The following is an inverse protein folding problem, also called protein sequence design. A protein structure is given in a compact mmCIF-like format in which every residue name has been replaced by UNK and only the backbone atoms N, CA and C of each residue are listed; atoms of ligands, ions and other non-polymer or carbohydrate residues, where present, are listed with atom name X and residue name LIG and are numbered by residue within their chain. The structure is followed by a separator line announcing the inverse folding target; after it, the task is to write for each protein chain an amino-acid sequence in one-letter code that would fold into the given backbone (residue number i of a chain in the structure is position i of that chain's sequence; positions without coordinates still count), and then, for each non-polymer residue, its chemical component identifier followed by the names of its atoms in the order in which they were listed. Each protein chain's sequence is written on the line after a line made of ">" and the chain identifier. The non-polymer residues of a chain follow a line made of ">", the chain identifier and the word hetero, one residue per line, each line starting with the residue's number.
data_IF_228753151103
#
_entry.id   IF_228753151103
#
_cell.length_a   1.000
_cell.length_b   1.000
_cell.length_c   1.000
_cell.angle_alpha   90.00
_cell.angle_beta   90.00
_cell.angle_gamma   90.00
#
_symmetry.space_group_name_H-M   'P 1'
#
loop_
_entity.id
_entity.type
_entity.pdbx_description
1 polymer ?
#
# COMPACT_ATOMS: atom_id res chain seq x y z
N UNK A 1 -8.50 58.27 -5.80
CA UNK A 1 -9.11 57.42 -6.40
C UNK A 1 -8.66 56.06 -5.96
N UNK A 2 -8.52 55.10 -5.05
CA UNK A 2 -8.04 53.57 -4.27
C UNK A 2 -7.57 52.92 -5.64
N UNK A 3 -7.51 51.59 -5.10
CA UNK A 3 -5.87 51.84 -4.62
C UNK A 3 -4.62 50.30 -5.72
N UNK A 4 -3.77 50.61 -5.61
CA UNK A 4 -2.41 49.23 -6.39
C UNK A 4 -3.60 47.89 -6.14
N UNK A 5 -3.58 47.09 -7.09
CA UNK A 5 -4.50 45.54 -6.90
C UNK A 5 -3.04 44.94 -6.57
N UNK A 6 -3.66 44.44 -5.12
CA UNK A 6 -2.37 43.40 -4.40
C UNK A 6 -3.01 42.05 -5.06
N UNK A 7 -1.46 41.50 -4.90
CA UNK A 7 -1.51 39.98 -4.98
C UNK A 7 -2.74 38.94 -5.73
N UNK A 8 -2.14 38.46 -6.43
CA UNK A 8 -2.26 37.02 -6.83
C UNK A 8 -2.97 36.10 -6.05
N UNK A 9 -4.12 35.27 -6.43
CA UNK A 9 -4.86 34.24 -5.36
C UNK A 9 -3.73 33.38 -5.91
N UNK A 10 -3.04 32.80 -4.71
CA UNK A 10 -2.10 31.38 -4.07
C UNK A 10 -3.25 30.37 -4.57
N UNK A 11 -3.42 29.89 -5.42
CA UNK A 11 -4.01 28.46 -5.38
C UNK A 11 -3.34 27.85 -6.42
N UNK A 12 -1.99 27.26 -6.05
CA UNK A 12 -0.89 26.12 -6.20
C UNK A 12 -2.21 24.94 -5.90
N UNK A 13 -2.20 24.11 -6.39
CA UNK A 13 -2.79 22.74 -5.99
C UNK A 13 -1.61 22.16 -6.06
N UNK A 14 -1.06 22.34 -4.54
CA UNK A 14 -0.16 21.29 -3.64
C UNK A 14 -0.66 20.40 -3.21
N UNK A 15 -0.84 19.45 -3.98
CA UNK A 15 -0.72 18.20 -3.54
C UNK A 15 -0.26 17.25 -5.45
N UNK A 16 0.73 17.09 -5.80
CA UNK A 16 1.50 16.60 -6.64
C UNK A 16 1.50 15.19 -5.83
N UNK A 17 0.54 14.59 -5.38
CA UNK A 17 0.62 13.61 -4.97
C UNK A 17 0.41 12.06 -6.50
N UNK A 18 1.83 12.03 -6.41
CA UNK A 18 1.38 11.12 -7.33
C UNK A 18 1.29 9.34 -6.68
N UNK A 19 -0.02 9.38 -6.90
CA UNK A 19 -0.94 8.02 -6.34
C UNK A 19 -0.22 6.89 -7.45
N UNK A 20 0.84 6.37 -6.68
CA UNK A 20 1.51 5.11 -7.56
C UNK A 20 0.78 4.20 -7.99
N UNK A 21 0.23 4.56 -9.49
CA UNK A 21 -0.59 3.69 -9.88
C UNK A 21 -1.10 2.37 -8.36
N UNK A 22 -2.47 3.04 -7.94
CA UNK A 22 -2.88 2.51 -7.29
C UNK A 22 -3.67 1.10 -8.23
N UNK A 23 -3.09 -0.01 -7.99
CA UNK A 23 -3.64 -0.95 -8.58
C UNK A 23 -4.74 -1.70 -8.18
N UNK A 24 -5.45 -2.68 -9.27
CA UNK A 24 -6.70 -2.84 -8.79
C UNK A 24 -6.79 -3.46 -7.74
N UNK A 25 -6.19 -3.72 -7.15
CA UNK A 25 -6.22 -4.89 -5.29
C UNK A 25 -5.93 -3.75 -4.60
N UNK A 26 -4.92 -2.89 -4.72
CA UNK A 26 -4.69 -1.56 -3.69
C UNK A 26 -5.90 -0.57 -3.00
N UNK A 27 -6.75 -0.63 -4.27
CA UNK A 27 -8.14 0.03 -4.09
C UNK A 27 -9.02 -0.60 -3.74
N UNK A 28 -9.17 -1.66 -3.63
CA UNK A 28 -10.08 -3.04 -3.50
C UNK A 28 -10.33 -3.02 -2.18
N UNK A 29 -8.83 -3.05 -1.73
CA UNK A 29 -8.24 -3.28 -0.44
C UNK A 29 -8.78 -1.48 0.37
N UNK A 30 -8.87 -0.85 -0.05
CA UNK A 30 -8.67 0.32 0.78
C UNK A 30 -10.26 0.48 0.30
N UNK A 31 -11.30 0.32 -0.12
CA UNK A 31 -12.78 0.66 -0.55
C UNK A 31 -13.05 -0.59 0.84
N UNK A 32 -12.91 -1.77 0.61
CA UNK A 32 -12.98 -3.31 1.41
C UNK A 32 -13.20 -2.32 2.85
N UNK A 33 -12.19 -2.08 3.52
CA UNK A 33 -11.38 -1.37 4.36
C UNK A 33 -12.34 -0.12 5.00
N UNK A 34 -12.92 0.50 3.87
CA UNK A 34 -13.96 1.89 4.23
C UNK A 34 -14.89 1.42 4.83
N UNK A 35 -15.51 0.57 3.79
CA UNK A 35 -17.06 0.03 4.13
C UNK A 35 -17.18 -0.71 5.03
N UNK A 36 -15.84 -1.69 5.59
CA UNK A 36 -16.02 -2.41 6.74
C UNK A 36 -15.39 -1.60 7.83
N UNK A 37 -15.38 -0.51 7.69
CA UNK A 37 -15.10 0.51 9.09
C UNK A 37 -13.88 -0.16 9.56
N UNK A 38 -13.01 0.09 8.84
CA UNK A 38 -11.55 -1.08 9.22
C UNK A 38 -10.36 0.44 9.50
N UNK A 39 -9.21 0.42 10.14
CA UNK A 39 -8.49 1.17 9.37
C UNK A 39 -7.95 1.01 8.47
N UNK A 40 -7.46 2.28 7.45
CA UNK A 40 -7.09 2.02 5.83
C UNK A 40 -5.82 1.43 5.85
N UNK A 41 -5.65 0.57 4.91
CA UNK A 41 -4.52 -0.40 4.72
C UNK A 41 -3.17 0.21 5.22
N UNK A 42 -2.14 -0.37 5.33
CA UNK A 42 -1.20 -0.01 5.79
C UNK A 42 0.22 -0.58 5.18
N UNK A 43 0.41 0.07 4.00
CA UNK A 43 1.61 -0.71 3.44
C UNK A 43 2.78 -0.11 3.72
N UNK A 44 3.92 -1.27 4.04
CA UNK A 44 5.29 -1.47 4.30
C UNK A 44 6.09 -2.17 3.41
N UNK A 45 7.51 -1.38 3.21
CA UNK A 45 7.71 -1.97 1.73
C UNK A 45 9.11 -2.21 2.27
N UNK A 46 9.56 -3.42 2.15
CA UNK A 46 10.79 -3.63 2.48
C UNK A 46 11.82 -3.94 1.05
N UNK A 47 13.17 -3.66 1.57
CA UNK A 47 14.20 -3.72 0.20
C UNK A 47 15.69 -4.21 0.83
N UNK A 48 15.73 -5.61 0.09
CA UNK A 48 16.93 -6.26 1.11
C UNK A 48 18.17 -6.13 -0.32
N UNK A 49 19.40 -6.42 0.27
CA UNK A 49 20.41 -5.56 -1.32
C UNK A 49 21.09 -7.04 -1.06
N UNK A 50 21.10 -7.99 -2.26
CA UNK A 50 21.72 -9.08 -2.33
C UNK A 50 23.31 -9.03 -3.84
N UNK A 51 24.15 -8.12 -3.31
CA UNK A 51 25.04 -7.95 -3.97
C UNK A 51 24.88 -7.61 -5.34
N UNK A 52 23.91 -6.67 -6.02
CA UNK A 52 23.70 -6.36 -7.15
C UNK A 52 22.10 -6.49 -7.64
N UNK A 53 21.70 -7.19 -7.26
CA UNK A 53 19.78 -7.46 -7.13
C UNK A 53 19.67 -6.69 -5.53
N UNK A 54 18.48 -5.99 -5.89
CA UNK A 54 17.75 -5.44 -4.54
C UNK A 54 16.09 -6.07 -4.63
N UNK A 55 15.97 -6.95 -4.13
CA UNK A 55 14.84 -7.52 -3.93
C UNK A 55 13.71 -6.89 -3.01
N UNK A 56 12.45 -7.20 -3.83
CA UNK A 56 11.17 -5.91 -2.84
C UNK A 56 10.21 -7.03 -2.21
N UNK A 57 9.79 -6.78 -0.68
CA UNK A 57 8.73 -7.01 -0.49
C UNK A 57 7.79 -6.37 -0.24
N UNK A 58 6.02 -6.28 0.15
CA UNK A 58 5.81 -5.34 1.16
C UNK A 58 4.39 -5.89 1.53
N UNK A 59 4.50 -5.82 3.06
CA UNK A 59 3.16 -6.24 3.95
C UNK A 59 2.67 -4.98 3.48
N UNK A 60 1.13 -5.40 3.77
CA UNK A 60 -0.30 -4.28 4.15
C UNK A 60 -0.65 -5.10 5.76
N UNK A 61 -0.74 -4.00 6.17
CA UNK A 61 -1.59 -4.18 7.74
C UNK A 61 -2.85 -3.79 7.88
N UNK A 62 -3.89 -4.62 7.97
CA UNK A 62 -5.42 -4.56 7.83
C UNK A 62 -5.82 -4.86 8.64
N UNK A 63 -6.73 -4.46 9.77
CA UNK A 63 -7.46 -4.72 10.66
C UNK A 63 -6.17 -5.21 11.86
N UNK A 64 -5.39 -4.33 11.90
CA UNK A 64 -4.08 -4.84 12.91
C UNK A 64 -3.49 -6.35 12.87
N UNK A 65 -3.97 -6.99 11.33
CA UNK A 65 -3.43 -8.18 10.87
C UNK A 65 -2.32 -7.44 9.96
N UNK A 66 -0.71 -7.96 10.15
CA UNK A 66 -0.27 -7.96 8.79
C UNK A 66 0.00 -9.08 7.80
N UNK A 67 -0.06 -8.27 6.33
CA UNK A 67 -0.24 -9.48 5.60
C UNK A 67 1.27 -9.63 4.39
N UNK A 68 2.29 -10.26 4.54
CA UNK A 68 3.03 -9.76 3.95
C UNK A 68 2.80 -10.40 2.13
N UNK A 69 3.97 -9.71 1.34
CA UNK A 69 3.83 -10.58 -0.07
C UNK A 69 4.26 -11.66 0.18
N UNK A 70 3.89 -12.73 -1.11
CA UNK A 70 4.07 -13.94 -0.81
C UNK A 70 5.70 -14.26 -1.03
N UNK A 71 6.09 -13.16 -2.26
CA UNK A 71 7.45 -13.68 -2.53
C UNK A 71 7.92 -12.06 -3.01
N UNK A 72 9.82 -12.47 -2.61
CA UNK A 72 10.34 -11.25 -3.36
C UNK A 72 10.77 -11.34 -4.53
N UNK A 73 10.37 -9.96 -5.07
CA UNK A 73 10.45 -9.55 -6.33
C UNK A 73 11.53 -8.62 -6.37
N UNK A 74 12.27 -9.18 -7.75
CA UNK A 74 14.09 -8.81 -7.89
C UNK A 74 13.46 -6.89 -8.82
N UNK A 75 14.48 -6.16 -8.83
CA UNK A 75 14.05 -4.99 -9.43
C UNK A 75 13.59 -3.78 -9.20
N UNK A 76 12.67 -3.21 -10.28
CA UNK A 76 12.02 -2.10 -9.90
C UNK A 76 10.28 -2.77 -9.72
N UNK A 77 10.00 -3.59 -9.37
CA UNK A 77 9.03 -3.90 -9.49
C UNK A 77 8.39 -4.41 -8.13
N UNK A 78 8.57 -3.23 -7.03
CA UNK A 78 7.76 -2.64 -6.05
C UNK A 78 6.04 -2.72 -6.15
N UNK A 79 5.60 -2.25 -6.81
CA UNK A 79 4.04 -2.22 -7.32
C UNK A 79 3.60 -3.94 -7.34
N UNK A 80 4.62 -4.73 -7.75
CA UNK A 80 3.87 -6.26 -8.12
C UNK A 80 4.13 -6.90 -6.21
N UNK A 81 4.92 -6.29 -5.69
CA UNK A 81 4.81 -6.76 -4.16
C UNK A 81 4.12 -6.14 -3.49
N UNK A 82 3.46 -4.90 -3.96
CA UNK A 82 2.62 -4.44 -3.19
C UNK A 82 0.90 -5.12 -3.32
N UNK A 83 0.95 -5.50 -4.82
CA UNK A 83 -0.51 -5.62 -5.24
C UNK A 83 -0.80 -7.31 -4.67
N UNK A 84 0.46 -7.70 -4.57
CA UNK A 84 0.34 -9.51 -4.21
C UNK A 84 0.09 -9.29 -2.47
N UNK A 85 0.67 -8.35 -1.97
CA UNK A 85 0.37 -8.17 -0.18
C UNK A 85 -1.30 -7.56 -0.94
N UNK A 86 -1.61 -7.04 -1.11
CA UNK A 86 -2.90 -6.34 -1.52
C UNK A 86 -4.06 -7.39 -1.67
N UNK A 87 -3.91 -8.30 -2.64
CA UNK A 87 -4.70 -9.07 -3.10
C UNK A 87 -4.84 -10.49 -2.04
N UNK A 88 -3.99 -10.46 -1.10
CA UNK A 88 -3.87 -11.24 0.29
C UNK A 88 -4.60 -10.84 0.86
N UNK A 89 -4.54 -9.93 1.47
CA UNK A 89 -5.27 -8.63 2.75
C UNK A 89 -6.59 -8.79 2.17
N UNK A 90 -6.95 -8.56 1.14
CA UNK A 90 -8.45 -8.55 0.24
C UNK A 90 -9.23 -9.81 0.01
N UNK A 91 -8.29 -10.75 0.26
CA UNK A 91 -8.86 -12.19 0.15
C UNK A 91 -9.21 -12.47 1.78
N UNK A 92 -8.11 -11.62 2.45
CA UNK A 92 -8.50 -12.16 3.87
C UNK A 92 -9.45 -11.49 4.84
N UNK A 93 -9.72 -10.09 4.26
CA UNK A 93 -10.90 -9.13 4.81
C UNK A 93 -12.12 -9.84 4.03
N UNK A 94 -12.42 -10.58 2.62
CA UNK A 94 -13.17 -10.65 1.98
C UNK A 94 -13.72 -12.05 2.45
N UNK A 95 -13.05 -12.99 3.28
CA UNK A 95 -13.52 -14.10 4.01
C UNK A 95 -13.08 -15.59 3.54
N UNK A 96 -12.50 -15.37 2.05
CA UNK A 96 -11.69 -16.27 1.19
C UNK A 96 -11.20 -17.63 2.36
N UNK A 97 -10.23 -16.94 2.87
CA UNK A 97 -9.10 -17.69 4.11
C UNK A 97 -9.40 -17.44 5.17
N UNK A 98 -10.36 -17.69 6.02
CA UNK A 98 -10.37 -17.99 7.75
C UNK A 98 -9.21 -19.30 8.15
N UNK A 99 -7.84 -18.90 7.16
CA UNK A 99 -6.43 -19.78 8.10
C UNK A 99 -5.72 -18.58 8.72
N UNK A 100 -5.58 -19.35 10.25
CA UNK A 100 -4.89 -18.35 11.39
C UNK A 100 -3.37 -18.18 10.97
N UNK A 101 -3.27 -16.84 11.14
CA UNK A 101 -2.04 -16.61 11.34
C UNK A 101 -0.89 -17.34 11.84
N UNK A 102 -0.25 -18.37 10.61
CA UNK A 102 0.75 -19.63 10.55
C UNK A 102 1.81 -18.54 10.64
N UNK A 103 2.14 -17.63 12.12
CA UNK A 103 3.11 -17.59 12.64
C UNK A 103 4.72 -18.07 12.11
N UNK A 104 5.43 -17.34 11.06
CA UNK A 104 6.74 -17.43 11.23
C UNK A 104 7.73 -17.71 13.06
N UNK A 105 7.59 -19.62 12.49
CA UNK A 105 8.26 -20.05 13.99
C UNK A 105 9.35 -20.65 13.02
N UNK A 106 10.27 -19.67 12.93
CA UNK A 106 11.76 -20.55 12.38
C UNK A 106 12.04 -21.70 13.16
N UNK A 107 12.94 -22.91 13.10
CA UNK A 107 13.76 -23.71 14.38
C UNK A 107 15.22 -23.11 13.28
#
# INVERSE_FOLDING_TARGET
>A
MHPTSATFPLHNPSNITMEPQSTIWQTQLADVCQINSITGPVFQDFSDRRGGRTAWSSTVTVHGQKVPARFWYDGKNINNAREDAAECAFKWLTGSETGSPTRCHGH
#
